data_IF_592952270824
#
_entry.id   IF_592952270824
#
_cell.length_a   1.000
_cell.length_b   1.000
_cell.length_c   1.000
_cell.angle_alpha   90.00
_cell.angle_beta   90.00
_cell.angle_gamma   90.00
#
_symmetry.space_group_name_H-M   'P 1'
#
loop_
_entity.id
_entity.type
_entity.pdbx_description
1 polymer ?
#
# COMPACT_ATOMS: atom_id res chain seq x y z
N UNK A 1 -25.57 -12.56 28.58
CA UNK A 1 -25.34 -13.40 27.66
C UNK A 1 -24.73 -14.05 28.25
N UNK A 2 -24.97 -15.47 28.71
CA UNK A 2 -24.16 -16.70 29.06
C UNK A 2 -23.00 -17.58 28.23
N UNK A 3 -22.59 -17.89 29.29
CA UNK A 3 -21.36 -18.77 28.42
C UNK A 3 -21.38 -19.55 27.41
N UNK A 4 -22.58 -20.32 28.22
CA UNK A 4 -23.20 -21.57 27.05
C UNK A 4 -23.87 -20.99 25.41
N UNK A 5 -24.32 -19.87 25.79
CA UNK A 5 -24.91 -19.05 24.52
C UNK A 5 -24.09 -18.71 23.46
N UNK A 6 -22.97 -18.28 23.79
CA UNK A 6 -22.07 -17.59 23.23
C UNK A 6 -21.03 -19.04 22.42
N UNK A 7 -20.92 -20.15 23.19
CA UNK A 7 -20.58 -21.35 22.61
C UNK A 7 -21.20 -21.98 21.99
N UNK A 8 -22.42 -21.80 21.61
CA UNK A 8 -23.65 -22.36 20.89
C UNK A 8 -23.63 -21.75 19.15
N UNK A 9 -23.36 -20.34 20.15
CA UNK A 9 -23.79 -19.00 18.49
C UNK A 9 -22.58 -19.64 17.79
N UNK A 10 -20.77 -19.78 18.69
CA UNK A 10 -19.84 -19.84 17.84
C UNK A 10 -19.89 -21.20 17.21
N UNK A 11 -20.64 -22.35 17.48
CA UNK A 11 -20.67 -23.66 16.87
C UNK A 11 -21.16 -23.30 16.20
N UNK A 12 -22.42 -22.24 15.60
CA UNK A 12 -23.60 -22.05 14.64
C UNK A 12 -22.96 -21.71 13.58
N UNK A 13 -21.70 -20.10 13.77
CA UNK A 13 -21.14 -19.81 13.31
C UNK A 13 -20.14 -20.76 12.29
N UNK A 14 -19.00 -21.15 13.01
CA UNK A 14 -18.42 -22.44 12.57
C UNK A 14 -19.26 -23.54 11.20
N UNK A 15 -20.50 -24.11 11.59
CA UNK A 15 -21.08 -24.77 10.70
C UNK A 15 -21.39 -24.09 9.80
N UNK A 16 -21.72 -22.63 9.82
CA UNK A 16 -21.83 -21.41 8.39
C UNK A 16 -21.01 -21.43 7.71
N UNK A 17 -19.50 -21.37 8.29
CA UNK A 17 -18.51 -21.00 7.25
C UNK A 17 -18.16 -22.34 6.62
N UNK A 18 -18.32 -23.24 7.15
CA UNK A 18 -18.07 -24.90 7.08
C UNK A 18 -18.71 -25.20 5.50
N UNK A 19 -20.21 -24.74 5.83
CA UNK A 19 -21.17 -24.73 4.57
C UNK A 19 -20.87 -23.79 3.41
N UNK A 20 -20.21 -22.60 3.52
CA UNK A 20 -20.53 -21.44 2.72
C UNK A 20 -19.30 -22.18 2.35
N UNK A 21 -17.86 -22.45 2.23
CA UNK A 21 -16.54 -23.08 1.56
C UNK A 21 -16.98 -24.21 1.16
N UNK A 22 -17.86 -24.97 1.32
CA UNK A 22 -18.08 -25.62 0.58
C UNK A 22 -19.21 -26.01 -0.84
N UNK A 23 -19.73 -25.02 -0.42
CA UNK A 23 -21.00 -25.01 -1.82
C UNK A 23 -19.92 -23.76 -2.79
N UNK A 24 -19.05 -22.91 -2.13
CA UNK A 24 -18.20 -21.83 -2.87
C UNK A 24 -16.84 -23.23 -3.39
N UNK A 25 -16.45 -24.12 -3.35
CA UNK A 25 -15.56 -25.11 -3.55
C UNK A 25 -14.18 -24.64 -3.03
N UNK A 26 -14.46 -24.16 -2.29
CA UNK A 26 -13.07 -23.32 -1.30
C UNK A 26 -12.70 -24.13 -0.31
N UNK A 27 -12.78 -25.64 -0.21
CA UNK A 27 -12.57 -26.51 0.73
C UNK A 27 -11.56 -27.11 0.22
N UNK A 28 -10.48 -28.16 0.40
CA UNK A 28 -9.86 -29.01 0.45
C UNK A 28 -10.81 -30.49 0.65
N UNK A 29 -10.13 -31.22 -0.60
CA UNK A 29 -10.74 -32.16 -0.56
C UNK A 29 -10.77 -33.16 0.85
N UNK A 30 -10.10 -33.17 2.05
CA UNK A 30 -10.30 -33.78 3.10
C UNK A 30 -11.26 -33.50 3.85
N UNK A 31 -11.05 -32.15 3.98
CA UNK A 31 -12.33 -30.84 4.83
C UNK A 31 -13.67 -31.31 4.32
N UNK A 32 -13.63 -31.31 2.27
CA UNK A 32 -14.89 -31.26 1.47
C UNK A 32 -15.92 -33.20 2.09
N UNK A 33 -15.09 -34.08 2.15
CA UNK A 33 -15.46 -35.35 2.50
C UNK A 33 -15.76 -35.28 3.65
N UNK A 34 -15.24 -34.57 4.61
CA UNK A 34 -15.90 -34.49 5.83
C UNK A 34 -17.13 -34.01 6.23
N UNK A 35 -17.24 -32.41 5.39
CA UNK A 35 -18.76 -32.04 5.06
C UNK A 35 -19.92 -32.73 4.79
N UNK A 36 -19.40 -33.77 3.84
CA UNK A 36 -20.63 -34.99 2.87
C UNK A 36 -20.39 -35.79 3.98
N UNK A 37 -19.52 -36.40 4.67
CA UNK A 37 -19.86 -37.34 5.92
C UNK A 37 -20.84 -36.52 7.11
N UNK A 38 -20.84 -35.48 7.49
CA UNK A 38 -21.63 -34.89 8.52
C UNK A 38 -23.15 -34.69 7.74
N UNK A 39 -22.82 -33.74 6.48
CA UNK A 39 -24.76 -33.81 5.72
C UNK A 39 -25.28 -35.14 5.56
N UNK A 40 -24.37 -36.19 5.88
CA UNK A 40 -25.23 -37.69 5.52
C UNK A 40 -25.55 -38.06 7.10
N UNK A 41 -25.21 -37.36 8.30
CA UNK A 41 -25.06 -38.13 9.53
C UNK A 41 -25.71 -36.96 10.11
N UNK A 42 -25.48 -35.69 10.31
CA UNK A 42 -26.20 -34.44 11.15
C UNK A 42 -26.74 -34.08 10.58
N UNK A 43 -28.90 -33.98 11.18
CA UNK A 43 -29.88 -33.29 10.62
C UNK A 43 -29.55 -31.49 10.16
N UNK A 44 -28.83 -30.93 11.91
CA UNK A 44 -28.31 -29.81 11.90
C UNK A 44 -27.52 -29.03 10.33
N UNK A 45 -26.47 -29.83 10.04
CA UNK A 45 -25.71 -29.48 8.70
C UNK A 45 -26.92 -29.54 6.96
N UNK A 46 -27.83 -30.72 7.43
CA UNK A 46 -28.66 -30.69 6.22
C UNK A 46 -29.64 -29.57 6.38
N UNK A 47 -29.92 -29.02 7.50
CA UNK A 47 -31.25 -27.83 7.64
C UNK A 47 -30.43 -26.91 7.11
N UNK A 48 -28.97 -26.49 7.53
CA UNK A 48 -28.24 -25.34 7.24
C UNK A 48 -28.52 -25.86 5.85
N UNK A 49 -27.61 -26.32 5.05
CA UNK A 49 -27.49 -26.17 3.53
C UNK A 49 -28.84 -26.09 2.97
N UNK A 50 -29.68 -26.77 3.49
CA UNK A 50 -31.33 -26.18 2.60
C UNK A 50 -31.68 -24.94 2.95
N UNK A 51 -31.59 -24.23 4.40
CA UNK A 51 -31.92 -22.91 3.95
C UNK A 51 -30.91 -22.20 3.03
N UNK A 52 -29.74 -22.64 2.87
CA UNK A 52 -29.05 -21.60 2.04
C UNK A 52 -29.27 -21.82 0.49
N UNK A 53 -29.67 -22.81 0.11
CA UNK A 53 -30.35 -23.28 -1.06
C UNK A 53 -31.62 -22.29 -1.68
N UNK A 54 -32.58 -22.68 -0.44
CA UNK A 54 -33.62 -21.99 -0.42
C UNK A 54 -33.48 -20.55 -0.93
N UNK A 55 -32.36 -19.73 -0.19
CA UNK A 55 -32.27 -18.24 -0.10
C UNK A 55 -31.76 -18.03 -1.83
N UNK A 56 -30.48 -18.99 -2.26
CA UNK A 56 -30.28 -18.43 -3.33
C UNK A 56 -31.83 -18.97 -4.78
N UNK A 57 -32.39 -20.12 -4.71
CA UNK A 57 -33.69 -20.10 -5.39
C UNK A 57 -34.83 -18.96 -5.36
N UNK A 58 -34.85 -18.09 -4.17
CA UNK A 58 -35.42 -17.11 -3.97
C UNK A 58 -34.72 -15.90 -4.54
N UNK A 59 -33.27 -15.85 -5.08
CA UNK A 59 -32.33 -14.86 -5.11
C UNK A 59 -33.13 -14.64 -7.21
N UNK A 60 -32.74 -16.28 -7.64
CA UNK A 60 -32.94 -16.45 -9.05
C UNK A 60 -34.57 -16.41 -9.33
N UNK A 61 -35.49 -16.23 -8.16
CA UNK A 61 -36.60 -15.67 -8.62
C UNK A 61 -36.83 -14.28 -8.21
N UNK A 62 -35.97 -13.21 -8.58
CA UNK A 62 -35.93 -12.09 -8.65
C UNK A 62 -36.02 -11.81 -10.60
N UNK A 63 -37.09 -10.60 -10.41
CA UNK A 63 -37.22 -10.34 -11.83
C UNK A 63 -35.97 -9.81 -12.20
N UNK A 64 -35.49 -10.13 -13.55
CA UNK A 64 -34.99 -9.29 -14.01
C UNK A 64 -34.99 -8.43 -14.46
N UNK A 65 -34.13 -7.19 -14.52
CA UNK A 65 -34.62 -5.74 -14.85
C UNK A 65 -34.54 -5.51 -16.64
N UNK A 66 -35.07 -5.26 -17.12
CA UNK A 66 -35.19 -5.19 -18.65
C UNK A 66 -35.16 -3.67 -18.66
N UNK A 67 -33.80 -3.44 -19.03
CA UNK A 67 -33.54 -2.48 -19.35
C UNK A 67 -33.69 -1.87 -20.43
N UNK A 68 -35.18 -0.63 -20.21
CA UNK A 68 -35.67 0.01 -21.74
C UNK A 68 -34.29 1.06 -22.47
N UNK A 69 -34.52 1.09 -23.60
CA UNK A 69 -32.99 1.75 -24.34
C UNK A 69 -33.31 3.46 -23.53
N UNK A 70 -34.49 3.58 -23.18
CA UNK A 70 -34.23 4.92 -22.20
C UNK A 70 -33.32 5.66 -21.38
N UNK A 71 -32.89 3.95 -20.60
CA UNK A 71 -32.05 4.33 -19.47
C UNK A 71 -30.72 4.62 -20.14
N UNK A 72 -29.96 3.64 -21.14
CA UNK A 72 -29.16 4.59 -21.76
C UNK A 72 -28.98 5.82 -22.00
N UNK A 73 -30.42 6.55 -22.56
CA UNK A 73 -30.18 7.96 -23.36
C UNK A 73 -29.88 9.20 -21.81
N UNK A 74 -30.76 8.00 -20.54
CA UNK A 74 -30.52 9.20 -19.34
C UNK A 74 -29.05 9.17 -18.79
N UNK A 75 -28.29 8.36 -18.34
CA UNK A 75 -26.90 8.57 -18.48
C UNK A 75 -26.25 9.21 -18.73
N UNK A 76 -26.30 9.08 -20.18
CA UNK A 76 -25.31 9.76 -21.43
C UNK A 76 -26.07 11.20 -21.44
N UNK A 77 -27.50 11.37 -21.32
CA UNK A 77 -27.79 12.90 -21.18
C UNK A 77 -27.01 13.58 -19.98
N UNK A 78 -27.13 12.31 -18.34
CA UNK A 78 -26.81 12.93 -17.45
C UNK A 78 -24.92 13.44 -17.46
N UNK A 79 -24.73 12.79 -17.93
CA UNK A 79 -22.99 12.73 -18.31
C UNK A 79 -22.15 14.09 -19.28
N UNK A 80 -23.56 14.34 -20.12
CA UNK A 80 -23.35 15.84 -21.13
C UNK A 80 -23.76 17.03 -20.12
N UNK A 81 -24.69 17.16 -19.13
CA UNK A 81 -25.38 17.83 -18.44
C UNK A 81 -23.96 18.61 -17.29
N UNK A 82 -23.63 17.49 -16.98
CA UNK A 82 -22.27 17.83 -15.68
C UNK A 82 -21.54 18.37 -16.75
N UNK A 83 -20.92 17.80 -17.63
CA UNK A 83 -19.80 18.42 -18.91
C UNK A 83 -19.78 19.68 -18.90
N UNK A 84 -20.98 20.63 -19.59
CA UNK A 84 -22.21 21.18 -19.93
C UNK A 84 -21.87 22.38 -18.63
N UNK A 85 -22.35 21.85 -16.82
CA UNK A 85 -21.79 22.37 -16.23
C UNK A 85 -20.83 23.05 -15.86
N UNK A 86 -19.86 21.97 -15.99
CA UNK A 86 -18.41 21.91 -15.72
C UNK A 86 -17.14 23.55 -16.58
N UNK A 87 -18.22 23.77 -17.54
CA UNK A 87 -17.70 24.24 -19.33
C UNK A 87 -18.40 25.69 -18.59
N UNK A 88 -19.26 25.52 -18.08
CA UNK A 88 -20.01 26.94 -17.26
C UNK A 88 -19.62 28.02 -16.25
N UNK A 89 -19.67 26.90 -15.46
CA UNK A 89 -18.53 27.35 -13.92
C UNK A 89 -16.51 27.55 -14.27
N UNK A 90 -16.22 27.09 -15.36
CA UNK A 90 -14.93 27.46 -15.98
C UNK A 90 -15.49 29.07 -16.81
N UNK A 91 -16.02 28.85 -17.21
CA UNK A 91 -16.05 30.35 -18.12
C UNK A 91 -16.21 31.24 -17.62
N UNK A 92 -16.89 31.26 -15.82
CA UNK A 92 -16.94 32.72 -15.12
C UNK A 92 -15.40 33.63 -14.51
N UNK A 93 -14.10 31.88 -14.55
CA UNK A 93 -13.44 32.47 -14.35
C UNK A 93 -12.58 33.95 -14.76
N UNK A 94 -12.93 35.13 -14.58
CA UNK A 94 -12.32 35.72 -15.34
C UNK A 94 -10.72 35.92 -15.07
N UNK A 95 -10.35 36.38 -16.52
CA UNK A 95 -8.64 36.37 -16.82
C UNK A 95 -8.01 37.10 -15.77
N UNK A 96 -7.59 37.03 -14.57
CA UNK A 96 -6.65 37.66 -13.85
C UNK A 96 -5.52 37.05 -14.28
N UNK A 97 -4.86 38.55 -15.32
CA UNK A 97 -3.59 38.44 -16.21
C UNK A 97 -2.25 37.37 -15.40
N UNK A 98 -2.12 36.33 -16.40
CA UNK A 98 -0.54 35.95 -16.08
C UNK A 98 0.68 37.28 -15.75
N UNK A 99 0.39 38.26 -15.86
CA UNK A 99 1.34 39.47 -15.56
C UNK A 99 1.54 39.27 -13.84
N UNK A 100 0.26 38.68 -13.04
CA UNK A 100 0.40 38.26 -11.59
C UNK A 100 1.72 37.72 -11.29
N UNK A 101 1.49 36.53 -12.24
CA UNK A 101 2.65 35.20 -11.88
C UNK A 101 3.78 35.76 -12.23
N UNK A 102 4.38 36.07 -13.57
CA UNK A 102 5.16 36.49 -13.88
C UNK A 102 6.24 37.53 -12.43
N UNK A 103 5.28 38.57 -11.82
CA UNK A 103 6.10 39.30 -11.07
C UNK A 103 6.86 38.50 -9.59
N UNK A 104 5.52 37.46 -9.45
CA UNK A 104 5.48 36.79 -8.15
C UNK A 104 7.43 35.37 -8.34
N UNK A 105 7.41 35.27 -9.95
CA UNK A 105 8.55 34.42 -10.36
C UNK A 105 9.61 34.61 -9.97
N UNK A 106 10.22 36.10 -10.43
CA UNK A 106 10.98 37.09 -10.71
C UNK A 106 11.82 37.55 -9.10
N UNK A 107 10.64 37.99 -8.20
CA UNK A 107 11.29 38.43 -7.04
C UNK A 107 11.96 36.89 -5.85
N UNK A 108 11.27 35.60 -5.99
CA UNK A 108 11.68 34.60 -5.67
C UNK A 108 13.23 33.99 -6.17
N UNK A 109 13.59 34.15 -7.40
CA UNK A 109 14.65 33.97 -8.08
C UNK A 109 15.55 34.96 -7.62
N UNK A 110 14.99 36.00 -7.63
CA UNK A 110 16.64 37.19 -6.98
C UNK A 110 16.84 36.61 -5.61
N UNK A 111 15.82 36.24 -4.62
CA UNK A 111 16.05 36.01 -3.08
C UNK A 111 17.50 34.73 -3.16
N UNK A 112 17.21 33.97 -3.87
CA UNK A 112 17.75 32.78 -4.29
C UNK A 112 18.87 32.82 -4.46
N UNK A 113 19.01 33.61 -5.91
CA UNK A 113 20.32 34.28 -6.07
C UNK A 113 21.38 34.82 -5.46
N UNK A 114 20.65 35.60 -4.41
CA UNK A 114 21.39 36.48 -3.74
C UNK A 114 21.83 35.52 -2.05
N UNK A 115 21.01 34.87 -1.77
CA UNK A 115 21.39 33.56 -0.78
C UNK A 115 22.51 32.41 -1.69
N UNK A 116 22.93 32.16 -2.54
CA UNK A 116 23.85 31.40 -2.90
C UNK A 116 24.92 32.23 -3.27
N UNK A 117 24.83 33.35 -3.83
CA UNK A 117 25.85 34.48 -3.89
C UNK A 117 26.61 34.53 -2.26
N UNK A 118 25.63 34.77 -1.61
CA UNK A 118 26.43 35.21 -0.20
C UNK A 118 27.13 33.80 0.54
N UNK A 119 26.64 32.70 0.48
CA UNK A 119 26.94 31.48 0.89
C UNK A 119 28.26 30.80 0.85
N UNK A 120 28.38 31.54 -1.23
CA UNK A 120 29.87 30.91 -1.46
C UNK A 120 30.76 31.54 -0.81
N UNK A 121 30.45 32.87 -0.33
CA UNK A 121 31.74 34.14 -0.47
C UNK A 121 32.07 33.85 1.52
N UNK A 122 31.38 33.18 1.95
CA UNK A 122 31.30 33.20 3.71
C UNK A 122 31.53 32.21 4.56
N UNK A 123 31.21 31.12 3.50
CA UNK A 123 31.89 30.06 4.08
C UNK A 123 32.75 29.51 4.13
N UNK A 124 34.46 29.29 4.51
CA UNK A 124 35.27 28.56 4.40
C UNK A 124 35.37 27.21 4.49
N UNK A 125 35.74 26.66 3.57
CA UNK A 125 35.78 25.41 2.72
C UNK A 125 35.87 23.92 3.43
N UNK A 126 35.14 23.80 4.29
CA UNK A 126 35.06 22.26 5.10
C UNK A 126 35.45 21.01 4.65
N UNK A 127 35.58 21.10 3.26
CA UNK A 127 35.94 19.76 2.26
C UNK A 127 37.03 19.25 2.38
N UNK A 128 38.06 20.59 2.60
CA UNK A 128 39.34 20.06 2.56
C UNK A 128 39.62 18.85 3.65
N UNK A 129 39.18 19.39 5.01
CA UNK A 129 39.53 17.79 6.18
C UNK A 129 38.91 16.86 5.74
N UNK A 130 37.82 16.35 5.14
CA UNK A 130 36.99 15.36 4.50
C UNK A 130 38.18 14.49 3.52
N UNK A 131 38.98 15.50 2.53
CA UNK A 131 39.67 14.86 1.77
C UNK A 131 41.09 14.22 2.30
N UNK A 132 41.55 14.59 3.38
CA UNK A 132 42.84 14.31 3.96
C UNK A 132 42.44 13.26 4.67
N UNK A 133 40.95 12.70 5.10
CA UNK A 133 40.99 11.24 5.44
C UNK A 133 40.68 10.48 4.36
N UNK A 134 40.23 10.24 3.32
CA UNK A 134 39.94 9.37 2.54
C UNK A 134 40.91 8.02 1.96
N UNK A 135 42.41 8.30 2.78
CA UNK A 135 43.21 7.06 2.03
C UNK A 135 43.21 6.61 3.32
N UNK A 136 42.87 6.61 4.75
CA UNK A 136 42.84 6.10 5.82
C UNK A 136 41.66 4.83 5.50
N UNK A 137 40.41 4.90 4.97
CA UNK A 137 39.43 4.30 4.46
C UNK A 137 39.74 3.00 3.90
N UNK A 138 40.43 3.45 2.64
CA UNK A 138 40.72 2.35 1.33
C UNK A 138 41.70 1.57 1.74
N UNK A 139 42.19 1.64 2.94
CA UNK A 139 43.56 0.10 3.15
C UNK A 139 42.72 -0.29 4.78
N UNK A 140 41.77 -0.28 4.89
CA UNK A 140 41.61 -1.12 6.36
C UNK A 140 41.62 -2.61 5.98
N UNK A 141 41.67 -3.25 4.86
CA UNK A 141 41.67 -4.66 4.70
C UNK A 141 42.97 -5.07 4.80
N UNK A 142 44.21 -4.32 4.62
CA UNK A 142 45.60 -4.41 5.10
C UNK A 142 45.87 -4.48 6.25
N UNK A 143 45.27 -3.67 7.56
CA UNK A 143 45.48 -3.77 8.59
C UNK A 143 44.25 -4.13 9.26
N UNK A 144 43.44 -5.11 9.01
CA UNK A 144 42.71 -6.18 10.05
C UNK A 144 43.83 -7.38 9.38
N UNK A 145 44.45 -7.52 8.87
CA UNK A 145 45.07 -9.17 9.08
C UNK A 145 46.35 -9.35 10.12
N UNK A 146 46.49 -8.31 10.80
CA UNK A 146 48.15 -8.10 11.88
C UNK A 146 47.30 -8.40 13.38
N UNK A 147 46.99 -9.86 13.33
CA UNK A 147 45.98 -10.43 14.41
C UNK A 147 46.57 -10.28 15.85
N UNK A 148 47.29 -9.48 15.94
CA UNK A 148 47.81 -9.02 17.17
C UNK A 148 48.92 -7.89 17.20
N UNK A 149 48.66 -6.88 18.36
CA UNK A 149 49.66 -5.93 18.79
C UNK A 149 50.76 -6.16 19.32
N UNK A 150 51.24 -7.54 19.50
CA UNK A 150 52.21 -7.89 20.39
C UNK A 150 53.31 -8.44 19.00
N UNK A 151 52.69 -8.81 17.91
CA UNK A 151 53.27 -9.09 16.54
C UNK A 151 54.07 -7.88 16.16
N UNK A 152 53.41 -6.49 16.26
CA UNK A 152 54.12 -5.46 15.69
C UNK A 152 55.37 -4.90 16.61
N UNK A 153 55.33 -4.98 18.61
CA UNK A 153 56.22 -4.62 18.78
C UNK A 153 57.33 -5.35 19.10
N UNK A 154 57.29 -6.95 18.72
CA UNK A 154 58.40 -7.90 18.05
C UNK A 154 59.01 -7.03 16.99
N UNK A 155 58.68 -6.31 16.07
CA UNK A 155 58.96 -6.52 14.82
C UNK A 155 59.80 -4.80 14.92
N UNK A 156 59.17 -3.73 16.08
CA UNK A 156 59.81 -2.50 16.06
C UNK A 156 61.65 -2.59 16.78
N UNK A 157 61.09 -3.78 17.64
CA UNK A 157 62.17 -3.86 18.38
C UNK A 157 63.54 -4.62 17.34
N UNK A 158 63.00 -5.62 16.43
CA UNK A 158 64.43 -5.82 15.34
C UNK A 158 64.77 -4.61 13.97
N UNK A 159 64.44 -3.65 14.50
CA UNK A 159 64.58 -2.59 13.48
C UNK A 159 64.89 -2.76 11.82
N UNK A 160 63.68 -3.39 11.73
CA UNK A 160 63.69 -3.82 9.63
C UNK A 160 62.94 -2.93 9.29
N UNK A 161 62.60 -2.19 9.79
CA UNK A 161 61.88 -0.63 8.13
C UNK A 161 62.45 0.51 8.88
N UNK A 162 62.76 0.79 7.68
CA UNK A 162 63.71 2.43 7.88
C UNK A 162 62.83 2.90 6.76
#
# INVERSE_FOLDING_TARGET
>A
MNDREKERQKKLDTIHEEIVAYLDGELDENVSQRVEQRLGQDPTYRRRLQQMERAWDCLDALPQAEVDESFTHSTVEMVALAAEKELSLSATTNSRSLTTWFIGGALTLAAVAAGFIFTTWVIPDANQELLQDLPMIENIDMYLHADNVEFLQKLQEEKIFM
#
